data_IF_466787614813
#
_entry.id   IF_466787614813
#
_cell.length_a   1.000
_cell.length_b   1.000
_cell.length_c   1.000
_cell.angle_alpha   90.00
_cell.angle_beta   90.00
_cell.angle_gamma   90.00
#
_symmetry.space_group_name_H-M   'P 1'
#
loop_
_entity.id
_entity.type
_entity.pdbx_description
1 polymer ?
#
# COMPACT_ATOMS: atom_id res chain seq x y z
N UNK A 1 0.92 15.56 57.51
CA UNK A 1 0.37 14.30 56.55
C UNK A 1 1.77 13.28 56.86
N UNK A 2 1.16 12.29 56.99
CA UNK A 2 2.52 10.92 57.44
C UNK A 2 3.52 10.59 56.55
N UNK A 3 4.73 10.57 56.74
CA UNK A 3 5.80 10.48 55.15
C UNK A 3 5.88 9.01 54.68
N UNK A 4 4.92 8.04 55.48
CA UNK A 4 4.56 6.78 54.72
C UNK A 4 3.17 6.78 53.92
N UNK A 5 2.42 7.97 54.19
CA UNK A 5 1.61 7.64 53.44
C UNK A 5 2.40 8.67 51.61
N UNK A 6 3.02 9.35 52.31
CA UNK A 6 3.37 10.38 50.92
C UNK A 6 4.34 9.54 50.31
N UNK A 7 5.23 8.22 50.16
CA UNK A 7 6.03 7.74 50.06
C UNK A 7 4.86 6.54 49.02
N UNK A 8 4.14 6.18 49.91
CA UNK A 8 3.06 5.10 49.00
C UNK A 8 2.31 5.97 48.33
N UNK A 9 1.97 6.93 48.08
CA UNK A 9 1.56 7.99 47.04
C UNK A 9 2.23 8.16 45.96
N UNK A 10 3.62 8.40 45.84
CA UNK A 10 4.79 8.54 44.99
C UNK A 10 5.03 7.44 44.21
N UNK A 11 5.31 6.08 45.40
CA UNK A 11 5.25 4.73 44.56
C UNK A 11 3.82 4.78 43.47
N UNK A 12 2.58 4.79 44.09
CA UNK A 12 1.40 4.28 42.82
C UNK A 12 1.24 5.10 41.99
N UNK A 13 1.93 6.42 41.86
CA UNK A 13 1.69 7.52 40.81
C UNK A 13 3.05 7.05 39.90
N UNK A 14 4.31 6.43 40.35
CA UNK A 14 4.88 6.03 39.29
C UNK A 14 4.64 4.53 38.90
N UNK A 15 3.93 3.59 39.11
CA UNK A 15 3.65 2.20 39.07
C UNK A 15 2.58 2.33 37.95
N UNK A 16 1.44 3.46 38.08
CA UNK A 16 0.48 4.41 37.26
C UNK A 16 1.35 4.62 36.18
N UNK A 17 2.64 5.59 35.75
CA UNK A 17 2.70 6.10 34.82
C UNK A 17 3.61 4.98 34.14
N UNK A 18 4.34 4.38 34.64
CA UNK A 18 5.13 2.88 33.84
C UNK A 18 3.94 2.14 32.94
N UNK A 19 2.70 1.94 33.30
CA UNK A 19 1.63 1.27 32.43
C UNK A 19 1.23 2.03 31.31
N UNK A 20 1.27 3.29 31.73
CA UNK A 20 0.45 4.03 30.18
C UNK A 20 1.75 4.12 29.00
N UNK A 21 2.74 4.21 29.38
CA UNK A 21 3.78 4.08 28.34
C UNK A 21 4.08 2.51 27.68
N UNK A 22 3.59 1.49 28.05
CA UNK A 22 4.55 0.23 27.65
C UNK A 22 3.03 -0.58 26.67
N UNK A 23 1.80 0.17 27.17
CA UNK A 23 0.63 -0.42 26.64
C UNK A 23 -0.09 0.20 25.35
N UNK A 24 0.53 1.54 24.92
CA UNK A 24 0.46 1.98 23.88
C UNK A 24 0.80 1.51 22.13
N UNK A 25 1.83 0.58 22.02
CA UNK A 25 2.68 0.51 20.65
C UNK A 25 2.35 -0.58 20.37
N UNK A 26 1.74 -2.16 21.24
CA UNK A 26 1.26 -3.13 20.61
C UNK A 26 -0.15 -2.91 20.15
N UNK A 27 -0.95 -2.40 20.67
CA UNK A 27 -2.21 -2.36 19.98
C UNK A 27 -2.12 -1.23 18.51
N UNK A 28 -1.55 -0.87 18.63
CA UNK A 28 -0.92 0.06 17.27
C UNK A 28 -0.46 -0.61 15.93
N UNK A 29 0.75 -1.72 16.69
CA UNK A 29 0.86 -2.30 15.25
C UNK A 29 -0.30 -3.90 15.03
N UNK A 30 -0.91 -4.62 15.76
CA UNK A 30 -1.68 -5.48 15.67
C UNK A 30 -2.70 -4.74 14.67
N UNK A 31 -3.55 -3.78 15.42
CA UNK A 31 -4.37 -3.02 14.48
C UNK A 31 -3.73 -2.42 12.78
N UNK A 32 -2.30 -2.09 12.65
CA UNK A 32 -1.77 -2.03 11.44
C UNK A 32 -1.90 -3.19 10.81
N UNK A 33 -1.08 -4.15 11.58
CA UNK A 33 -1.09 -5.64 10.69
C UNK A 33 -2.53 -6.13 9.76
N UNK A 34 -3.38 -5.96 10.77
CA UNK A 34 -4.87 -6.03 9.99
C UNK A 34 -5.37 -5.37 9.06
N UNK A 35 -5.04 -4.18 9.05
CA UNK A 35 -5.59 -2.86 7.93
C UNK A 35 -4.32 -3.43 6.99
N UNK A 36 -3.22 -3.89 6.64
CA UNK A 36 -1.92 -4.33 5.76
C UNK A 36 -2.98 -5.65 5.47
N UNK A 37 -2.96 -6.59 6.15
CA UNK A 37 -3.89 -7.78 5.56
C UNK A 37 -5.41 -7.58 4.86
N UNK A 38 -5.89 -6.69 5.28
CA UNK A 38 -7.74 -6.06 4.83
C UNK A 38 -6.96 -5.83 2.97
N UNK A 39 -5.83 -4.78 2.99
CA UNK A 39 -5.04 -4.24 2.24
C UNK A 39 -4.48 -5.06 0.83
N UNK A 40 -3.49 -6.08 1.23
CA UNK A 40 -3.99 -7.21 0.61
C UNK A 40 -4.47 -8.01 0.02
N UNK A 41 -5.71 -8.29 1.07
CA UNK A 41 -6.81 -8.90 0.63
C UNK A 41 -7.36 -8.39 -0.78
N UNK A 42 -8.17 -7.14 -0.42
CA UNK A 42 -8.49 -6.20 -1.61
C UNK A 42 -7.60 -6.37 -2.87
N UNK A 43 -6.51 -6.39 -2.89
CA UNK A 43 -5.76 -6.14 -4.30
C UNK A 43 -5.52 -8.24 -4.59
N UNK A 44 -5.33 -8.76 -3.88
CA UNK A 44 -5.27 -10.38 -4.34
C UNK A 44 -6.69 -10.94 -4.43
N UNK A 45 -7.80 -10.38 -4.69
CA UNK A 45 -9.48 -10.36 -5.44
C UNK A 45 -9.26 -10.13 -7.01
N UNK A 46 -8.36 -9.01 -7.10
CA UNK A 46 -8.24 -8.55 -8.71
C UNK A 46 -8.31 -10.09 -9.84
N UNK A 47 -8.74 -9.90 -10.71
CA UNK A 47 -8.62 -11.29 -11.81
C UNK A 47 -7.11 -11.00 -12.17
N UNK A 48 -6.19 -10.24 -12.28
CA UNK A 48 -5.08 -10.10 -13.03
C UNK A 48 -4.43 -10.46 -11.89
N UNK A 49 -4.10 -10.27 -10.79
CA UNK A 49 -3.63 -10.36 -10.12
C UNK A 49 -3.52 -12.16 -9.67
N UNK A 50 -5.25 -12.51 -9.16
CA UNK A 50 -4.62 -13.98 -9.46
C UNK A 50 -4.33 -14.84 -10.34
N UNK A 51 -4.65 -14.18 -11.28
CA UNK A 51 -4.03 -14.83 -12.78
C UNK A 51 -2.41 -14.86 -12.84
N UNK A 52 -1.49 -13.68 -12.44
CA UNK A 52 -0.08 -13.58 -12.12
C UNK A 52 0.32 -14.71 -11.21
N UNK A 53 -0.27 -14.48 -10.27
CA UNK A 53 -0.18 -15.59 -8.77
C UNK A 53 -0.35 -17.03 -9.30
N UNK A 54 -1.00 -18.01 -10.28
CA UNK A 54 -1.15 -18.77 -10.64
C UNK A 54 -0.05 -19.09 -11.52
N UNK A 55 0.28 -18.05 -12.60
CA UNK A 55 0.98 -18.86 -13.53
C UNK A 55 2.50 -18.60 -13.22
N UNK A 56 2.83 -18.00 -11.99
CA UNK A 56 4.50 -17.69 -11.55
C UNK A 56 4.43 -18.37 -10.06
N UNK A 57 3.30 -19.49 -9.94
CA UNK A 57 3.34 -20.31 -9.05
C UNK A 57 5.09 -20.92 -8.74
N UNK A 58 5.98 -21.50 -9.79
CA UNK A 58 7.19 -21.68 -9.78
C UNK A 58 8.45 -20.66 -9.18
N UNK A 59 7.85 -19.59 -9.19
CA UNK A 59 9.16 -18.27 -8.96
C UNK A 59 8.14 -17.49 -7.44
N UNK A 60 7.59 -18.20 -6.72
CA UNK A 60 7.14 -17.68 -5.40
C UNK A 60 6.63 -15.69 -5.73
N UNK A 61 5.41 -16.26 -6.29
CA UNK A 61 4.95 -14.53 -6.32
C UNK A 61 3.83 -14.33 -5.14
N UNK A 62 4.44 -12.82 -5.05
CA UNK A 62 3.29 -12.57 -3.60
C UNK A 62 3.23 -11.01 -3.91
N UNK A 63 2.45 -10.05 -3.09
CA UNK A 63 1.79 -8.37 -2.59
C UNK A 63 2.99 -8.37 -1.68
N UNK A 64 3.46 -7.30 -1.45
CA UNK A 64 3.91 -6.13 -0.63
C UNK A 64 3.80 -5.22 -0.69
N UNK A 65 3.39 -4.52 0.39
CA UNK A 65 2.91 -2.98 0.38
C UNK A 65 4.70 -2.17 0.30
N UNK A 66 4.42 -1.49 -0.58
CA UNK A 66 5.41 -0.55 -0.99
C UNK A 66 5.33 0.18 -0.01
N UNK A 67 4.45 1.03 -0.05
CA UNK A 67 4.25 2.54 0.86
C UNK A 67 2.87 2.77 1.39
N UNK A 68 3.24 3.01 2.80
CA UNK A 68 1.54 3.36 3.71
C UNK A 68 1.31 4.75 3.30
N UNK A 69 -0.03 5.37 3.50
CA UNK A 69 -0.58 6.73 3.19
C UNK A 69 0.47 7.53 3.75
N UNK A 70 0.06 8.89 3.96
CA UNK A 70 1.48 10.01 4.45
C UNK A 70 0.80 11.50 3.69
N UNK A 71 1.32 12.05 4.33
CA UNK A 71 0.87 13.44 3.83
C UNK A 71 0.86 14.25 2.57
N UNK A 72 1.97 13.41 1.86
CA UNK A 72 2.23 13.19 0.77
C UNK A 72 1.35 12.52 -0.78
N UNK A 73 1.08 10.94 -0.25
CA UNK A 73 0.53 10.00 -0.51
C UNK A 73 -0.40 9.90 -0.24
N UNK A 74 -1.71 9.46 -0.76
CA UNK A 74 -2.96 8.84 0.11
C UNK A 74 -3.01 7.71 -0.29
N UNK A 75 -2.61 6.71 -0.52
CA UNK A 75 -3.27 5.62 -0.90
C UNK A 75 -2.11 4.69 0.04
N UNK A 76 -2.57 3.30 0.18
CA UNK A 76 -1.44 2.17 0.41
C UNK A 76 -0.91 1.79 -1.33
N UNK A 77 0.46 1.92 -1.32
CA UNK A 77 1.09 1.24 -2.78
C UNK A 77 0.95 -0.28 -2.38
N UNK A 78 0.92 -1.26 -3.35
CA UNK A 78 1.23 -2.48 -3.46
C UNK A 78 1.79 -3.47 -4.38
N UNK A 79 2.63 -3.41 -4.59
CA UNK A 79 3.43 -4.34 -5.29
C UNK A 79 3.19 -5.42 -5.82
N UNK A 80 2.69 -5.81 -6.96
CA UNK A 80 2.61 -7.58 -7.36
C UNK A 80 4.00 -7.99 -7.85
N UNK A 81 4.59 -9.02 -7.39
CA UNK A 81 5.72 -9.16 -8.31
C UNK A 81 6.33 -10.77 -8.09
N UNK A 82 7.47 -11.34 -8.14
CA UNK A 82 8.24 -12.44 -7.97
C UNK A 82 8.87 -12.29 -7.17
N UNK A 83 9.47 -13.20 -6.36
CA UNK A 83 10.34 -13.51 -5.33
C UNK A 83 11.80 -14.39 -5.44
N UNK A 84 12.67 -14.10 -6.00
CA UNK A 84 14.04 -15.12 -6.53
C UNK A 84 15.15 -14.30 -5.77
N UNK A 85 15.51 -15.14 -4.64
CA UNK A 85 16.37 -15.35 -3.96
C UNK A 85 16.26 -13.91 -3.16
N UNK A 86 16.96 -13.05 -3.08
CA UNK A 86 17.19 -11.62 -2.51
C UNK A 86 16.58 -10.51 -2.96
N UNK A 87 15.85 -10.87 -3.99
CA UNK A 87 15.04 -9.86 -5.04
C UNK A 87 13.91 -9.81 -5.27
N UNK A 88 13.31 -8.97 -5.59
CA UNK A 88 11.57 -8.64 -5.55
C UNK A 88 11.51 -7.92 -6.66
N UNK A 89 11.43 -8.81 -8.09
CA UNK A 89 10.60 -8.32 -9.23
C UNK A 89 8.88 -7.99 -9.13
N UNK A 90 9.00 -6.60 -9.03
CA UNK A 90 7.37 -5.96 -9.49
C UNK A 90 7.26 -5.99 -10.95
N UNK A 91 5.85 -6.79 -11.54
CA UNK A 91 5.53 -7.01 -12.52
C UNK A 91 3.84 -5.64 -12.57
N UNK A 92 3.57 -5.55 -11.17
CA UNK A 92 2.64 -4.52 -11.18
C UNK A 92 2.47 -3.83 -9.90
N UNK A 93 1.86 -2.40 -9.84
CA UNK A 93 1.40 -1.71 -8.83
C UNK A 93 -0.37 -1.39 -9.10
N UNK A 94 -0.10 -1.72 -7.22
CA UNK A 94 -2.03 -1.48 -7.20
C UNK A 94 -2.06 -0.08 -5.72
N UNK A 95 -2.75 0.30 -5.72
CA UNK A 95 -3.29 1.70 -4.74
C UNK A 95 -4.59 1.18 -4.38
N UNK A 96 -4.67 0.95 -2.82
CA UNK A 96 -5.72 1.28 -2.13
C UNK A 96 -6.17 2.38 -1.17
N UNK A 97 -7.43 2.96 -1.69
CA UNK A 97 -7.68 3.95 -0.83
C UNK A 97 -8.20 3.55 0.68
N UNK A 98 -7.35 3.99 1.73
CA UNK A 98 -7.59 3.74 3.03
C UNK A 98 -9.03 4.04 3.42
N UNK A 99 -9.78 4.45 3.18
CA UNK A 99 -11.18 5.31 3.29
C UNK A 99 -12.13 4.13 2.87
N UNK A 100 -12.12 3.71 1.73
CA UNK A 100 -12.86 3.24 1.13
C UNK A 100 -12.87 1.83 0.32
N UNK A 101 -11.17 1.47 0.48
CA UNK A 101 -10.82 0.30 -0.16
C UNK A 101 -11.10 -0.61 -1.55
N UNK A 102 -11.32 0.95 -2.64
CA UNK A 102 -10.95 0.58 -3.46
C UNK A 102 -9.81 0.72 -3.95
N UNK A 103 -9.84 0.16 -5.17
CA UNK A 103 -8.30 -0.71 -5.37
C UNK A 103 -8.33 0.00 -7.06
N UNK A 104 -7.30 0.77 -6.95
CA UNK A 104 -6.52 1.60 -8.23
C UNK A 104 -5.04 0.83 -8.90
N UNK A 105 -5.12 0.82 -10.59
CA UNK A 105 -3.96 0.83 -10.75
C UNK A 105 -3.06 1.61 -10.63
N UNK A 106 -2.14 1.77 -10.56
CA UNK A 106 -0.93 2.80 -10.63
C UNK A 106 -0.02 2.52 -11.67
N UNK A 107 0.17 3.11 -13.07
CA UNK A 107 0.73 3.30 -14.04
C UNK A 107 2.14 4.34 -14.35
N UNK A 108 3.39 3.46 -13.53
CA UNK A 108 4.40 4.02 -14.07
C UNK A 108 5.18 4.51 -15.12
N UNK A 109 4.37 3.75 -15.90
CA UNK A 109 4.62 4.48 -17.39
C UNK A 109 4.10 5.82 -18.10
N UNK A 110 3.10 6.25 -17.16
CA UNK A 110 2.46 7.59 -17.45
C UNK A 110 3.20 8.49 -16.74
N UNK A 111 3.88 9.40 -17.52
CA UNK A 111 4.87 10.39 -17.36
C UNK A 111 4.28 11.50 -16.36
N UNK A 112 4.42 11.51 -15.27
CA UNK A 112 5.42 11.87 -14.49
C UNK A 112 6.25 11.38 -14.33
N UNK A 113 7.32 11.90 -13.96
CA UNK A 113 9.03 10.81 -12.97
C UNK A 113 8.64 11.17 -11.57
N UNK A 114 7.61 11.44 -11.26
CA UNK A 114 6.99 12.00 -10.14
C UNK A 114 6.36 11.14 -9.68
N UNK A 115 5.96 10.28 -8.32
CA UNK A 115 4.78 9.60 -8.16
C UNK A 115 3.74 10.37 -7.34
N UNK A 116 3.31 10.83 -8.86
CA UNK A 116 1.78 11.54 -9.18
C UNK A 116 0.47 10.77 -8.53
N UNK A 117 -0.34 11.12 -8.33
CA UNK A 117 -1.52 11.08 -8.13
C UNK A 117 -2.22 10.19 -9.50
N UNK A 118 -1.93 11.18 -10.52
CA UNK A 118 -2.07 11.55 -12.06
C UNK A 118 -1.82 10.14 -12.65
N UNK A 119 -1.27 9.64 -12.24
CA UNK A 119 -0.75 8.07 -12.74
C UNK A 119 -1.71 6.95 -12.25
N UNK A 120 -2.36 7.44 -11.26
CA UNK A 120 -3.87 6.48 -10.23
C UNK A 120 -4.74 6.21 -11.06
N UNK A 121 -5.39 5.30 -12.00
CA UNK A 121 -6.19 5.07 -12.72
C UNK A 121 -7.04 3.90 -11.68
N UNK A 122 -8.32 3.70 -11.81
CA UNK A 122 -9.51 2.95 -11.91
C UNK A 122 -9.10 1.49 -12.74
N UNK A 123 -9.16 0.61 -11.73
CA UNK A 123 -8.39 -0.82 -12.53
C UNK A 123 -9.70 -0.94 -13.64
N UNK A 124 -10.68 -0.51 -13.76
CA UNK A 124 -11.56 -1.05 -14.86
C UNK A 124 -10.96 0.05 -16.15
N UNK A 125 -10.39 1.13 -15.90
CA UNK A 125 -9.93 2.27 -17.20
C UNK A 125 -8.56 1.66 -17.58
N UNK A 126 -7.58 0.89 -16.46
CA UNK A 126 -6.19 0.14 -16.86
C UNK A 126 -6.74 -1.11 -17.85
N UNK A 127 -7.78 -1.80 -17.62
CA UNK A 127 -8.16 -2.69 -18.36
C UNK A 127 -8.93 -2.07 -19.65
N UNK A 128 -9.06 -1.46 -20.00
CA UNK A 128 -9.64 -0.71 -21.44
C UNK A 128 -8.59 -0.04 -22.36
N UNK A 129 -7.21 0.25 -21.02
CA UNK A 129 -6.17 1.42 -22.09
C UNK A 129 -5.38 0.30 -21.94
N UNK A 130 -5.03 -0.88 -21.40
CA UNK A 130 -3.90 -1.34 -21.75
C UNK A 130 -3.83 -2.67 -22.83
N UNK A 131 -5.06 -2.50 -23.57
CA UNK A 131 -4.86 -3.16 -25.18
C UNK A 131 -5.23 -1.97 -25.60
N UNK A 132 -4.88 -0.80 -26.01
CA UNK A 132 -4.52 -0.01 -26.88
C UNK A 132 -2.80 0.17 -27.34
N UNK A 133 -2.73 0.31 -28.39
CA UNK A 133 -1.39 0.58 -28.81
C UNK A 133 -0.19 1.12 -28.47
N UNK A 134 -0.83 2.56 -27.58
CA UNK A 134 -0.28 3.09 -26.98
C UNK A 134 0.30 3.33 -25.65
N UNK A 135 -0.08 2.32 -24.73
CA UNK A 135 0.27 1.64 -23.51
C UNK A 135 1.44 1.63 -23.17
N UNK A 136 1.93 0.77 -24.33
CA UNK A 136 3.77 0.13 -24.07
C UNK A 136 4.86 1.66 -24.12
N UNK A 137 4.08 2.95 -24.56
CA UNK A 137 4.86 3.84 -25.02
C UNK A 137 4.66 5.00 -23.81
N UNK A 138 5.90 6.13 -23.81
CA UNK A 138 5.42 7.27 -22.39
C UNK A 138 4.25 7.66 -22.85
N UNK A 139 3.69 8.13 -22.17
CA UNK A 139 2.17 8.71 -22.24
C UNK A 139 1.61 9.12 -21.26
N UNK A 140 0.90 10.14 -21.44
CA UNK A 140 -0.26 10.67 -19.98
C UNK A 140 -1.68 10.52 -20.54
N UNK A 141 -2.13 11.02 -19.15
CA UNK A 141 -3.85 10.70 -19.37
C UNK A 141 -4.40 12.10 -19.23
N UNK A 142 -5.00 12.35 -20.50
CA UNK A 142 -6.48 13.37 -21.32
C UNK A 142 -7.55 13.72 -20.56
N UNK A 143 -8.26 13.65 -20.27
CA UNK A 143 -9.49 13.54 -20.02
C UNK A 143 -9.74 12.17 -20.28
N UNK A 144 -9.06 11.04 -19.00
CA UNK A 144 -9.45 9.65 -19.20
C UNK A 144 -9.13 9.04 -20.00
N UNK A 145 -8.51 9.38 -21.98
CA UNK A 145 -7.64 8.75 -22.32
C UNK A 145 -6.45 8.65 -22.27
N UNK A 146 -5.73 7.70 -22.65
CA UNK A 146 -4.22 7.48 -23.43
C UNK A 146 -3.90 8.21 -23.85
N UNK A 147 -2.84 9.01 -24.01
CA UNK A 147 -1.86 9.64 -25.39
C UNK A 147 -0.52 10.28 -24.95
N UNK A 148 -0.44 9.18 -25.89
CA UNK A 148 1.58 8.59 -26.33
C UNK A 148 2.26 10.19 -26.55
N UNK A 149 3.13 9.94 -25.47
CA UNK A 149 3.76 11.19 -25.48
C UNK A 149 4.97 10.99 -27.03
N UNK A 150 5.14 11.41 -28.32
CA UNK A 150 5.65 11.38 -28.76
C UNK A 150 7.04 12.09 -28.55
N UNK A 151 8.17 11.54 -28.81
CA UNK A 151 9.46 12.04 -29.56
C UNK A 151 9.33 12.21 -30.78
#
# INVERSE_FOLDING_TARGET
MDIKRVAFLVFLFTCLFAITTYGQPLLSKAQKEKLESVVLAKVNVIGEVKDSMRSHHRSKPMLMIEREPDSTFKYYSVAMGVSSFDQFRTTGRFCVDPKTFKVYFWDVFADDMGFSNSAIIPVQQWRILKKTSGWQKPHTYRHGKLVVLTN
#
